data_IF_608391249829
#
_entry.id   IF_608391249829
#
_cell.length_a   1.000
_cell.length_b   1.000
_cell.length_c   1.000
_cell.angle_alpha   90.00
_cell.angle_beta   90.00
_cell.angle_gamma   90.00
#
_symmetry.space_group_name_H-M   'P 1'
#
loop_
_entity.id
_entity.type
_entity.pdbx_description
1 polymer ?
#
# COMPACT_ATOMS: atom_id res chain seq x y z
N UNK A 1 4.99 7.91 -13.90
CA UNK A 1 3.88 9.27 -13.88
C UNK A 1 4.08 10.73 -13.64
N UNK A 2 4.91 10.79 -12.82
CA UNK A 2 5.14 12.83 -12.45
C UNK A 2 6.21 12.92 -13.07
N UNK A 3 7.72 11.82 -13.27
CA UNK A 3 8.51 12.46 -14.28
C UNK A 3 7.98 13.08 -15.71
N UNK A 4 6.80 12.15 -15.76
CA UNK A 4 6.75 11.72 -17.59
C UNK A 4 5.76 13.35 -17.66
N UNK A 5 4.54 13.65 -16.84
CA UNK A 5 4.32 14.48 -16.71
C UNK A 5 5.01 15.80 -16.05
N UNK A 6 5.70 16.08 -15.54
CA UNK A 6 6.45 17.11 -14.89
C UNK A 6 6.60 18.64 -15.93
N UNK A 7 6.10 19.79 -15.95
CA UNK A 7 6.25 20.46 -16.68
C UNK A 7 7.32 21.09 -17.11
N UNK A 8 8.36 21.23 -15.89
CA UNK A 8 9.56 21.64 -15.89
C UNK A 8 10.50 21.02 -16.68
N UNK A 9 10.00 19.77 -16.93
CA UNK A 9 11.25 18.90 -17.71
C UNK A 9 12.68 18.55 -17.50
N UNK A 10 13.22 18.32 -15.64
CA UNK A 10 14.09 18.97 -15.05
C UNK A 10 15.52 17.92 -16.05
N UNK A 11 15.10 16.73 -16.60
CA UNK A 11 16.08 15.74 -17.17
C UNK A 11 15.21 15.64 -18.91
N UNK A 12 14.95 16.53 -19.55
CA UNK A 12 14.34 16.59 -20.51
C UNK A 12 13.04 16.08 -20.96
N UNK A 13 12.78 16.05 -22.22
CA UNK A 13 11.24 15.33 -22.60
C UNK A 13 10.87 14.00 -22.13
N UNK A 14 10.68 13.63 -21.10
CA UNK A 14 10.94 12.21 -21.03
C UNK A 14 9.40 11.21 -21.18
N UNK A 15 8.25 12.17 -21.86
CA UNK A 15 7.21 12.12 -22.16
C UNK A 15 7.08 11.28 -23.58
N UNK A 16 6.47 9.18 -23.25
CA UNK A 16 6.13 8.76 -24.66
C UNK A 16 5.45 9.49 -25.77
N UNK A 17 5.43 9.51 -26.77
CA UNK A 17 4.65 9.47 -27.97
C UNK A 17 3.75 9.11 -27.34
N UNK A 18 2.13 9.70 -27.64
CA UNK A 18 0.94 8.85 -27.47
C UNK A 18 0.57 8.81 -26.13
N UNK A 19 1.40 8.97 -24.79
CA UNK A 19 1.21 8.65 -23.20
C UNK A 19 -0.07 9.69 -23.05
N UNK A 20 -0.68 8.57 -22.29
CA UNK A 20 -2.30 9.38 -21.86
C UNK A 20 -2.54 8.51 -20.25
N UNK A 21 -1.53 8.62 -19.57
CA UNK A 21 -1.82 8.61 -18.36
C UNK A 21 -1.81 7.35 -17.70
N UNK A 22 -1.55 5.75 -18.72
CA UNK A 22 -1.80 4.53 -19.05
C UNK A 22 -1.09 3.89 -17.73
N UNK A 23 0.37 4.44 -17.43
CA UNK A 23 0.54 4.25 -16.14
C UNK A 23 0.37 4.20 -15.46
N UNK A 24 -0.72 5.29 -14.84
CA UNK A 24 -1.23 5.84 -13.64
C UNK A 24 -3.01 4.81 -13.71
N UNK A 25 -3.32 4.66 -14.62
CA UNK A 25 -4.72 4.06 -14.45
C UNK A 25 -4.10 2.17 -14.37
N UNK A 26 -2.67 2.07 -14.71
CA UNK A 26 -2.51 0.49 -14.35
C UNK A 26 -2.42 0.48 -12.70
N UNK A 27 -1.67 1.82 -12.33
CA UNK A 27 -1.42 1.38 -11.03
C UNK A 27 -2.10 1.72 -10.25
N UNK A 28 -3.43 2.34 -10.14
CA UNK A 28 -4.73 1.80 -9.64
C UNK A 28 -5.18 0.73 -9.74
N UNK A 29 -5.66 0.35 -11.10
CA UNK A 29 -6.50 -0.84 -11.14
C UNK A 29 -5.48 -1.85 -10.15
N UNK A 30 -4.60 -2.00 -10.44
CA UNK A 30 -3.21 -2.92 -9.87
C UNK A 30 -3.60 -3.03 -7.72
N UNK A 31 -3.46 -1.70 -7.46
CA UNK A 31 -3.64 -1.03 -5.97
C UNK A 31 -5.28 -1.85 -5.56
N UNK A 32 -6.25 -1.46 -6.77
CA UNK A 32 -7.60 -1.87 -6.20
C UNK A 32 -7.97 -2.97 -6.37
N UNK A 33 -6.74 -4.11 -6.76
CA UNK A 33 -7.04 -5.28 -6.76
C UNK A 33 -6.17 -5.81 -5.20
N UNK A 34 -4.93 -4.66 -4.71
CA UNK A 34 -4.74 -5.18 -3.52
C UNK A 34 -5.34 -4.76 -2.39
N UNK A 35 -6.30 -4.47 -2.40
CA UNK A 35 -7.22 -3.51 -1.16
C UNK A 35 -7.55 -4.39 -0.55
N UNK A 36 -8.23 -5.45 -0.96
CA UNK A 36 -8.81 -7.24 -0.06
C UNK A 36 -7.97 -7.46 0.92
N UNK A 37 -6.36 -7.36 1.01
CA UNK A 37 -5.32 -7.45 2.04
C UNK A 37 -5.68 -6.59 3.19
N UNK A 38 -6.60 -5.21 3.06
CA UNK A 38 -6.39 -4.79 4.03
C UNK A 38 -8.19 -4.32 4.40
N UNK A 39 -8.89 -5.44 3.98
CA UNK A 39 -10.13 -5.57 4.13
C UNK A 39 -10.11 -6.86 5.66
N UNK A 40 -11.11 -6.88 6.68
CA UNK A 40 -11.49 -7.96 7.29
C UNK A 40 -10.38 -8.01 8.57
N UNK A 41 -9.43 -7.76 8.97
CA UNK A 41 -8.59 -7.72 10.05
C UNK A 41 -8.79 -7.42 11.19
N UNK A 42 -8.62 -7.48 12.21
CA UNK A 42 -8.83 -6.95 13.65
C UNK A 42 -8.31 -5.97 14.29
N UNK A 43 -6.79 -6.18 13.80
CA UNK A 43 -5.49 -5.65 14.44
C UNK A 43 -5.65 -4.31 13.48
N UNK A 44 -6.30 -4.48 11.94
CA UNK A 44 -6.07 -3.32 11.00
C UNK A 44 -4.62 -3.28 10.10
N UNK A 45 -3.72 -4.43 10.72
CA UNK A 45 -2.71 -5.21 10.03
C UNK A 45 -3.39 -5.58 8.06
N UNK A 46 -3.03 -5.59 7.38
CA UNK A 46 -2.82 -6.54 5.90
C UNK A 46 -2.29 -7.62 6.20
N UNK A 47 -2.57 -8.54 5.11
CA UNK A 47 -2.93 -9.88 4.90
C UNK A 47 -1.34 -9.65 3.87
N UNK A 48 -0.54 -10.59 4.42
CA UNK A 48 0.65 -11.14 3.74
C UNK A 48 0.71 -10.84 2.03
N UNK A 49 -0.31 -11.54 1.38
CA UNK A 49 -0.49 -12.30 0.08
C UNK A 49 -2.14 -11.87 -0.28
N UNK A 50 -2.04 -11.76 -1.76
CA UNK A 50 -3.55 -11.70 -2.32
C UNK A 50 -3.24 -12.28 -3.47
N UNK A 51 -4.13 -13.12 -3.68
CA UNK A 51 -4.34 -13.55 -5.40
C UNK A 51 -5.53 -11.98 -5.68
N UNK A 52 -4.48 -11.38 -7.03
CA UNK A 52 -5.33 -10.06 -7.79
C UNK A 52 -6.36 -10.50 -8.30
N UNK A 53 -7.02 -12.06 -8.46
CA UNK A 53 -8.10 -11.86 -9.12
C UNK A 53 -9.13 -12.53 -8.38
N UNK A 54 -8.82 -13.33 -7.09
CA UNK A 54 -9.63 -14.41 -6.45
C UNK A 54 -9.35 -13.29 -4.73
N UNK A 55 -8.59 -12.60 -4.83
CA UNK A 55 -8.97 -11.83 -3.05
C UNK A 55 -7.65 -12.65 -2.44
N UNK A 56 -8.48 -12.70 -0.94
CA UNK A 56 -7.74 -13.13 -0.21
C UNK A 56 -7.79 -14.67 0.09
N UNK A 57 -6.49 -15.57 -0.20
CA UNK A 57 -6.69 -16.92 0.11
C UNK A 57 -7.55 -17.37 1.48
N UNK A 58 -8.39 -18.60 1.29
CA UNK A 58 -8.75 -18.92 2.48
C UNK A 58 -7.97 -19.32 4.20
N UNK A 59 -6.50 -19.92 3.10
CA UNK A 59 -5.25 -20.80 4.00
C UNK A 59 -4.50 -19.75 4.21
N UNK A 60 -4.31 -18.33 4.12
CA UNK A 60 -3.18 -17.14 4.46
C UNK A 60 -2.72 -17.39 5.80
N UNK A 61 -1.52 -17.20 5.75
CA UNK A 61 -0.70 -16.67 7.04
C UNK A 61 -1.11 -16.11 7.83
N UNK A 62 -1.17 -16.86 9.27
CA UNK A 62 -1.40 -16.06 10.62
C UNK A 62 -0.44 -15.05 10.54
N UNK A 63 0.78 -14.68 10.18
CA UNK A 63 1.32 -13.69 10.61
C UNK A 63 2.32 -12.62 9.01
N UNK A 64 2.12 -11.31 9.40
CA UNK A 64 2.85 -10.50 8.64
C UNK A 64 4.15 -10.01 9.18
N UNK A 65 5.18 -9.76 8.23
CA UNK A 65 6.38 -8.92 8.42
C UNK A 65 6.06 -7.34 8.22
N UNK A 66 6.55 -6.96 9.29
CA UNK A 66 6.73 -5.38 9.96
C UNK A 66 7.00 -5.02 8.61
N UNK A 67 7.78 -4.99 7.88
CA UNK A 67 8.21 -4.73 6.96
C UNK A 67 7.28 -4.57 5.79
N UNK A 68 6.85 -5.39 5.27
CA UNK A 68 5.15 -5.58 3.98
C UNK A 68 4.13 -5.13 4.84
N UNK A 69 3.79 -5.20 6.27
CA UNK A 69 2.79 -4.20 6.69
C UNK A 69 2.72 -2.76 6.54
N UNK A 70 4.27 -2.92 6.81
CA UNK A 70 4.06 -0.31 7.01
C UNK A 70 4.86 0.05 5.82
N UNK A 71 5.17 -0.81 4.45
CA UNK A 71 6.03 -0.36 3.55
C UNK A 71 5.23 0.38 2.25
N UNK A 72 3.71 0.76 2.52
CA UNK A 72 2.98 1.00 1.38
C UNK A 72 2.73 2.52 1.37
N UNK A 73 2.77 2.76 2.69
CA UNK A 73 2.42 4.73 2.91
C UNK A 73 2.83 5.52 2.04
N UNK A 74 3.94 5.13 1.30
CA UNK A 74 4.22 6.16 0.42
C UNK A 74 3.49 6.38 -1.06
N UNK A 75 3.31 4.90 -1.58
CA UNK A 75 3.01 4.41 -2.74
C UNK A 75 1.43 4.94 -2.94
N UNK A 76 0.85 4.20 -2.00
CA UNK A 76 -0.82 4.42 -1.38
C UNK A 76 -0.89 6.18 -1.49
N UNK A 77 -0.14 6.85 -0.41
CA UNK A 77 -0.22 7.82 -0.38
C UNK A 77 -0.37 8.94 -1.31
N UNK A 78 1.22 8.40 -2.34
CA UNK A 78 0.88 8.95 -3.84
C UNK A 78 -0.16 8.99 -4.95
N UNK A 79 -0.17 7.37 -4.69
CA UNK A 79 -1.05 7.09 -5.78
C UNK A 79 -3.04 7.99 -5.68
N UNK A 80 -3.57 7.91 -4.21
CA UNK A 80 -4.34 8.84 -3.70
C UNK A 80 -4.02 9.69 -4.07
N UNK A 81 -3.42 10.84 -4.08
CA UNK A 81 -3.63 12.23 -4.56
C UNK A 81 -3.04 12.31 -5.82
N UNK A 82 -2.50 11.71 -6.44
CA UNK A 82 -2.66 11.38 -8.54
C UNK A 82 -4.01 11.17 -8.84
N UNK A 83 -5.32 10.33 -8.42
CA UNK A 83 -5.94 10.22 -8.33
C UNK A 83 -7.31 10.42 -7.72
N UNK A 84 -7.10 11.56 -7.03
CA UNK A 84 -8.14 11.74 -5.82
C UNK A 84 -9.07 11.18 -4.66
N UNK A 85 -8.72 9.37 -4.68
CA UNK A 85 -9.30 8.91 -4.38
C UNK A 85 -8.21 8.72 -2.96
N UNK A 86 -9.06 9.30 -1.28
CA UNK A 86 -8.27 8.79 -0.19
C UNK A 86 -8.47 7.63 0.26
N UNK A 87 -9.08 6.50 -0.11
CA UNK A 87 -8.87 5.07 0.35
C UNK A 87 -8.10 4.53 0.48
N UNK A 88 -6.79 4.15 -0.67
CA UNK A 88 -5.32 3.84 -0.37
C UNK A 88 -4.29 4.30 0.38
N UNK A 89 -4.29 6.16 0.65
CA UNK A 89 -4.03 6.35 1.88
C UNK A 89 -4.19 6.13 3.34
N UNK A 90 -5.48 6.19 3.77
CA UNK A 90 -6.23 5.68 4.79
C UNK A 90 -6.17 4.32 5.25
N UNK A 91 -5.99 3.18 4.13
CA UNK A 91 -6.05 2.03 4.72
C UNK A 91 -4.06 1.93 4.87
N UNK A 92 -3.07 2.63 4.11
CA UNK A 92 -2.08 2.19 4.33
C UNK A 92 -1.82 3.30 5.95
N UNK A 93 -2.13 4.36 5.93
CA UNK A 93 -2.41 4.88 7.36
C UNK A 93 -2.60 4.25 8.42
N UNK A 94 -3.91 3.39 8.29
CA UNK A 94 -4.56 2.95 9.41
C UNK A 94 -3.13 1.18 9.75
N UNK A 95 -2.76 0.91 8.35
CA UNK A 95 -1.52 -0.17 8.80
C UNK A 95 -0.28 0.37 9.46
N UNK A 96 0.27 1.53 9.48
CA UNK A 96 1.44 2.31 9.99
C UNK A 96 1.45 2.77 11.70
N UNK A 97 -0.75 3.14 11.67
CA UNK A 97 -0.97 3.39 13.03
C UNK A 97 -0.93 1.86 14.29
N UNK A 98 -1.43 0.88 13.01
CA UNK A 98 -1.64 -0.42 14.31
C UNK A 98 -0.22 -0.78 14.48
N UNK A 99 1.01 -1.23 13.29
CA UNK A 99 1.75 -1.26 14.09
C UNK A 99 2.89 -0.54 14.71
N UNK A 100 2.67 0.68 15.03
CA UNK A 100 3.21 2.08 15.49
C UNK A 100 2.38 1.39 17.34
N UNK A 101 1.34 1.55 17.46
CA UNK A 101 0.51 0.12 18.56
C UNK A 101 1.64 -0.87 18.99
N UNK A 102 2.07 -1.85 18.33
CA UNK A 102 1.91 -2.92 18.41
C UNK A 102 3.73 -2.66 18.60
N UNK A 103 4.48 -1.44 18.94
CA UNK A 103 5.55 -1.52 19.23
C UNK A 103 5.78 -1.65 21.35
N UNK A 104 7.04 -2.57 21.54
CA UNK A 104 7.24 -2.59 22.86
C UNK A 104 7.22 -1.15 23.71
N UNK A 105 6.18 -1.07 24.68
CA UNK A 105 6.07 0.00 25.58
C UNK A 105 7.71 0.42 26.36
N UNK A 106 8.22 -0.48 26.38
CA UNK A 106 9.68 -0.40 27.20
C UNK A 106 10.81 -0.03 26.40
N UNK A 107 10.78 -0.68 24.95
CA UNK A 107 12.28 -0.31 23.86
C UNK A 107 11.66 0.43 23.15
N UNK A 108 10.63 0.17 22.30
CA UNK A 108 9.82 1.62 21.73
C UNK A 108 9.94 0.47 20.34
N UNK A 109 10.78 -0.81 20.35
CA UNK A 109 10.87 -1.72 19.28
C UNK A 109 9.79 -2.73 18.52
N UNK A 110 9.75 -2.37 16.99
CA UNK A 110 8.70 -3.55 16.80
C UNK A 110 9.66 -5.06 16.47
N UNK A 111 8.82 -5.88 16.81
CA UNK A 111 8.94 -7.90 16.14
C UNK A 111 8.97 -7.30 14.59
N UNK A 112 9.95 -8.38 14.13
CA UNK A 112 9.87 -8.62 12.84
C UNK A 112 8.64 -9.57 12.50
N UNK A 113 8.00 -10.31 12.71
CA UNK A 113 6.80 -10.59 12.90
C UNK A 113 5.80 -10.45 13.69
N UNK A 114 4.66 -10.44 12.90
CA UNK A 114 3.67 -9.73 13.91
C UNK A 114 2.28 -10.78 13.46
N UNK A 115 1.26 -11.16 14.33
CA UNK A 115 0.21 -11.93 14.49
C UNK A 115 -0.65 -10.77 14.40
N UNK A 116 -2.15 -11.20 12.84
CA UNK A 116 -3.09 -10.51 13.38
C UNK A 116 -4.60 -11.22 14.04
N UNK A 117 -4.26 -12.35 14.53
CA UNK A 117 -5.16 -12.38 15.44
C UNK A 117 -5.06 -12.11 16.85
N UNK A 118 -5.11 -10.99 17.61
CA UNK A 118 -4.73 -10.95 18.88
C UNK A 118 -6.08 -11.39 20.04
#
# INVERSE_FOLDING_TARGET
HLLINDTNQPFGNLKPVGYNNELLHLAHELASRLLPAFGNTSTGLPYPRVNLRHGVPADVSTHTCTAGAGSLLLEFGMLSRLIGDPVYEGVARRAVKALWELRSKNTGLLGTFLNFFI
#
